data_IF_121142502639
#
_entry.id   IF_121142502639
#
_cell.length_a   1.000
_cell.length_b   1.000
_cell.length_c   1.000
_cell.angle_alpha   90.00
_cell.angle_beta   90.00
_cell.angle_gamma   90.00
#
_symmetry.space_group_name_H-M   'P 1'
#
loop_
_entity.id
_entity.type
_entity.pdbx_description
1 polymer ?
#
# COMPACT_ATOMS: atom_id res chain seq x y z
N UNK A 1 -11.09 -19.72 1.97
CA UNK A 1 -10.44 -18.57 2.35
C UNK A 1 -10.71 -18.57 3.82
N UNK A 2 -9.29 -18.81 4.85
CA UNK A 2 -9.17 -18.88 6.11
C UNK A 2 -8.23 -18.19 6.88
N UNK A 3 -8.31 -17.61 8.05
CA UNK A 3 -7.51 -16.33 8.48
C UNK A 3 -8.38 -14.86 8.96
N UNK A 4 -7.31 -13.92 9.62
CA UNK A 4 -7.56 -12.73 10.11
C UNK A 4 -8.35 -11.96 8.66
N UNK A 5 -7.50 -12.29 7.59
CA UNK A 5 -7.64 -11.58 6.46
C UNK A 5 -8.84 -11.87 5.56
N UNK A 6 -9.51 -12.94 5.60
CA UNK A 6 -10.43 -13.70 4.75
C UNK A 6 -11.70 -12.85 4.23
N UNK A 7 -11.99 -12.08 5.18
CA UNK A 7 -13.39 -11.02 4.65
C UNK A 7 -12.69 -10.30 3.81
N UNK A 8 -11.65 -9.35 3.55
CA UNK A 8 -10.95 -8.46 2.71
C UNK A 8 -10.41 -8.78 1.35
N UNK A 9 -9.96 -10.47 1.30
CA UNK A 9 -9.44 -10.89 0.51
C UNK A 9 -10.78 -11.60 -0.63
N UNK A 10 -12.10 -11.83 0.30
CA UNK A 10 -13.35 -11.96 -0.37
C UNK A 10 -13.92 -10.90 -0.78
N UNK A 11 -13.84 -9.47 -0.41
CA UNK A 11 -14.40 -8.24 -0.72
C UNK A 11 -13.51 -7.97 -1.62
N UNK A 12 -12.19 -7.97 -2.27
CA UNK A 12 -11.60 -7.29 -3.19
C UNK A 12 -11.59 -8.33 -4.34
N UNK A 13 -11.45 -9.52 -3.96
CA UNK A 13 -11.96 -11.10 -5.43
C UNK A 13 -13.24 -10.37 -5.99
N UNK A 14 -14.27 -10.08 -5.37
CA UNK A 14 -15.62 -9.13 -5.77
C UNK A 14 -15.51 -8.61 -7.13
N UNK A 15 -14.78 -7.41 -6.63
CA UNK A 15 -15.08 -6.31 -7.61
C UNK A 15 -13.62 -6.28 -8.36
N UNK A 16 -12.42 -6.58 -8.40
CA UNK A 16 -11.33 -6.63 -9.00
C UNK A 16 -11.14 -7.30 -10.44
N UNK A 17 -10.48 -6.93 -11.28
CA UNK A 17 -10.19 -7.75 -12.27
C UNK A 17 -10.37 -9.41 -12.66
N UNK A 18 -10.16 -10.20 -13.85
CA UNK A 18 -10.02 -11.31 -13.77
C UNK A 18 -8.97 -11.69 -13.21
N UNK A 19 -7.50 -10.78 -13.53
CA UNK A 19 -6.63 -11.18 -13.32
C UNK A 19 -6.33 -10.97 -12.08
N UNK A 20 -6.39 -9.77 -10.98
CA UNK A 20 -6.35 -9.88 -9.74
C UNK A 20 -7.60 -11.55 -8.68
N UNK A 21 -8.86 -11.19 -9.06
CA UNK A 21 -9.41 -11.74 -9.16
C UNK A 21 -8.65 -13.40 -8.62
N UNK A 22 -7.67 -13.75 -10.09
CA UNK A 22 -7.21 -14.99 -9.62
C UNK A 22 -5.96 -15.27 -8.36
N UNK A 23 -5.14 -14.22 -8.31
CA UNK A 23 -4.18 -14.10 -7.19
C UNK A 23 -4.95 -13.80 -6.00
N UNK A 24 -5.90 -13.50 -6.01
CA UNK A 24 -6.68 -13.51 -4.80
C UNK A 24 -7.39 -14.65 -3.72
N UNK A 25 -7.93 -15.67 -4.89
CA UNK A 25 -8.82 -16.37 -5.06
C UNK A 25 -8.17 -17.14 -4.02
N UNK A 26 -7.16 -17.48 -3.52
CA UNK A 26 -6.59 -18.50 -2.10
C UNK A 26 -6.72 -17.98 -1.19
N UNK A 27 -6.51 -16.72 -0.73
CA UNK A 27 -6.31 -15.84 0.31
C UNK A 27 -5.22 -15.88 0.99
N UNK A 28 -4.19 -15.83 -0.01
CA UNK A 28 -2.71 -15.96 0.41
C UNK A 28 -1.70 -14.92 -0.79
N UNK A 29 -0.88 -13.94 -0.93
CA UNK A 29 -0.18 -13.24 -1.89
C UNK A 29 1.39 -13.72 -1.78
N UNK A 30 1.79 -14.26 -2.49
CA UNK A 30 3.36 -14.11 -2.82
C UNK A 30 3.87 -13.13 -3.22
N UNK A 31 5.47 -12.75 -2.88
CA UNK A 31 6.32 -12.18 -3.29
C UNK A 31 6.34 -12.13 -5.40
N UNK A 32 6.28 -13.40 -5.70
CA UNK A 32 5.86 -13.61 -6.86
C UNK A 32 4.74 -13.22 -7.29
N UNK A 33 3.85 -12.99 -7.13
CA UNK A 33 2.16 -12.67 -7.56
C UNK A 33 2.39 -11.44 -7.69
N UNK A 34 2.96 -10.36 -6.41
CA UNK A 34 3.26 -9.16 -6.24
C UNK A 34 4.31 -8.62 -7.42
N UNK A 35 4.91 -9.21 -7.57
CA UNK A 35 5.56 -8.80 -8.75
C UNK A 35 5.29 -9.23 -10.18
N UNK A 36 4.85 -9.85 -10.42
CA UNK A 36 4.06 -10.17 -11.68
C UNK A 36 2.96 -9.05 -11.70
N UNK A 37 2.01 -8.92 -10.86
CA UNK A 37 0.92 -7.68 -10.84
C UNK A 37 1.44 -6.77 -11.19
N UNK A 38 2.96 -6.09 -10.65
CA UNK A 38 3.37 -4.70 -10.73
C UNK A 38 4.41 -4.90 -12.23
N UNK A 39 4.24 -5.92 -12.69
CA UNK A 39 5.26 -6.42 -14.02
C UNK A 39 4.43 -5.76 -14.93
N UNK A 40 2.87 -6.30 -14.74
CA UNK A 40 1.99 -5.74 -15.82
C UNK A 40 1.11 -4.42 -15.27
N UNK A 41 1.50 -3.78 -14.00
CA UNK A 41 0.95 -2.71 -14.26
C UNK A 41 1.50 -1.67 -14.80
N UNK A 42 3.46 -1.84 -14.86
CA UNK A 42 4.51 -0.73 -15.38
C UNK A 42 4.10 -1.33 -17.20
N UNK A 43 4.01 -2.63 -17.41
CA UNK A 43 3.57 -2.69 -18.88
C UNK A 43 2.48 -2.15 -19.84
N UNK A 44 1.06 -2.10 -18.92
CA UNK A 44 0.32 -0.88 -18.94
C UNK A 44 0.71 0.26 -18.99
N UNK A 45 1.16 1.17 -18.37
CA UNK A 45 1.67 2.57 -17.94
C UNK A 45 2.87 2.60 -18.99
N UNK A 46 3.28 1.54 -20.04
CA UNK A 46 3.95 2.04 -21.05
C UNK A 46 3.80 1.49 -22.32
N UNK A 47 2.85 0.94 -22.66
CA UNK A 47 1.87 1.10 -23.43
C UNK A 47 0.64 2.63 -23.98
N UNK A 48 0.59 3.00 -22.21
CA UNK A 48 -0.21 4.29 -22.37
C UNK A 48 0.96 5.37 -22.61
N UNK A 49 1.77 5.16 -22.37
CA UNK A 49 3.25 5.75 -22.91
C UNK A 49 3.73 6.81 -21.84
N UNK A 50 4.14 6.19 -20.63
CA UNK A 50 4.61 6.46 -19.29
C UNK A 50 5.84 5.38 -19.07
N UNK A 51 6.70 5.61 -18.36
CA UNK A 51 8.48 4.84 -18.02
C UNK A 51 7.30 5.10 -16.32
N UNK A 52 7.41 3.85 -15.80
CA UNK A 52 6.52 3.57 -14.41
C UNK A 52 7.29 2.50 -13.42
N UNK A 53 7.46 3.14 -12.50
CA UNK A 53 8.01 2.78 -11.49
C UNK A 53 7.76 2.15 -9.68
N UNK A 54 7.68 1.34 -9.44
CA UNK A 54 7.21 1.46 -7.42
C UNK A 54 8.18 1.23 -6.45
N UNK A 55 8.65 1.88 -5.26
CA UNK A 55 9.98 1.71 -4.43
C UNK A 55 8.96 0.92 -3.56
N UNK A 56 10.05 0.67 -2.81
CA UNK A 56 9.82 -0.22 -1.38
C UNK A 56 8.68 -0.37 -0.48
N UNK A 57 8.51 1.47 -0.60
CA UNK A 57 8.35 1.85 0.01
C UNK A 57 6.66 2.12 0.04
N UNK A 58 6.18 1.88 -1.25
CA UNK A 58 4.82 1.51 -1.67
C UNK A 58 4.57 3.07 -2.43
N UNK A 59 6.06 4.18 -2.57
CA UNK A 59 5.91 5.07 -3.70
C UNK A 59 5.72 4.75 -4.86
N UNK A 60 5.41 5.56 -5.77
CA UNK A 60 5.30 5.26 -7.21
C UNK A 60 5.70 6.48 -8.23
N UNK A 61 6.72 6.19 -9.12
CA UNK A 61 6.58 7.48 -10.16
C UNK A 61 6.61 7.01 -11.74
N UNK A 62 5.70 8.37 -12.04
CA UNK A 62 5.42 8.02 -13.79
C UNK A 62 6.34 9.15 -14.41
N UNK A 63 6.65 9.21 -15.68
CA UNK A 63 7.68 9.91 -16.62
C UNK A 63 6.96 10.17 -17.94
N UNK A 64 6.91 10.23 -18.56
CA UNK A 64 6.40 10.42 -19.82
C UNK A 64 7.76 9.82 -20.81
N UNK A 65 7.09 8.86 -21.91
CA UNK A 65 8.03 8.06 -22.43
C UNK A 65 8.89 9.20 -23.67
N UNK A 66 10.06 8.83 -23.95
CA UNK A 66 10.75 9.83 -25.25
C UNK A 66 9.30 10.19 -26.18
N UNK A 67 9.12 11.26 -26.91
CA UNK A 67 8.27 11.97 -27.87
C UNK A 67 7.05 11.84 -27.49
N UNK A 68 6.56 11.67 -26.22
CA UNK A 68 4.86 11.64 -25.73
C UNK A 68 5.24 13.31 -24.98
N UNK A 69 4.17 14.12 -25.24
CA UNK A 69 4.29 15.63 -24.66
C UNK A 69 4.01 14.83 -23.17
N UNK A 70 4.37 15.76 -22.56
CA UNK A 70 3.67 16.01 -20.87
C UNK A 70 2.36 16.26 -20.68
N UNK A 71 1.97 15.67 -19.88
CA UNK A 71 0.28 15.69 -19.65
C UNK A 71 0.25 16.31 -18.30
N UNK A 72 -0.78 16.46 -17.75
CA UNK A 72 -1.26 17.05 -16.26
C UNK A 72 -1.08 15.76 -15.30
N UNK A 73 -0.56 16.60 -14.24
CA UNK A 73 -0.84 15.04 -12.95
C UNK A 73 -2.13 14.32 -12.78
N UNK A 74 -3.02 14.93 -13.82
CA UNK A 74 -4.39 14.34 -13.61
C UNK A 74 -4.60 12.90 -14.44
N UNK A 75 -4.12 13.26 -15.81
CA UNK A 75 -4.26 12.20 -16.60
C UNK A 75 -3.34 11.14 -16.59
N UNK A 76 -2.36 11.52 -15.96
CA UNK A 76 -1.26 10.65 -15.34
C UNK A 76 -1.91 9.51 -14.27
N UNK A 77 -2.51 10.26 -13.34
CA UNK A 77 -2.79 9.64 -12.51
C UNK A 77 -4.35 8.57 -12.93
N UNK A 78 -5.10 9.31 -13.91
CA UNK A 78 -6.03 8.35 -14.79
C UNK A 78 -5.48 7.24 -15.02
N UNK A 79 -4.39 7.41 -15.59
CA UNK A 79 -3.90 6.16 -16.13
C UNK A 79 -2.85 5.19 -15.62
N UNK A 80 -2.54 5.95 -14.32
CA UNK A 80 -2.64 4.76 -12.97
C UNK A 80 -3.53 4.14 -12.67
N UNK A 81 -4.62 5.10 -11.92
CA UNK A 81 -5.56 4.11 -11.64
C UNK A 81 -6.09 3.33 -12.06
N UNK A 82 -6.29 3.38 -13.96
CA UNK A 82 -6.99 2.01 -14.64
C UNK A 82 -6.05 1.35 -14.82
N UNK A 83 -4.61 1.47 -15.00
CA UNK A 83 -3.49 0.39 -15.04
C UNK A 83 -3.67 -0.80 -13.55
N UNK A 84 -3.44 0.16 -12.06
CA UNK A 84 -3.46 -0.26 -10.99
C UNK A 84 -4.95 -1.06 -10.66
N UNK A 85 -5.81 -0.92 -11.47
CA UNK A 85 -7.28 -1.40 -10.97
C UNK A 85 -7.06 -2.73 -11.80
N UNK A 86 -6.85 -2.49 -13.44
CA UNK A 86 -6.56 -4.20 -13.98
C UNK A 86 -5.47 -4.75 -13.04
N UNK A 87 -4.56 -4.70 -12.54
CA UNK A 87 -3.11 -5.56 -12.24
C UNK A 87 -2.84 -5.96 -10.98
N UNK A 88 -2.89 -4.49 -10.27
CA UNK A 88 -2.12 -4.65 -9.03
C UNK A 88 -2.56 -3.71 -7.64
N UNK A 89 -3.67 -3.02 -7.87
CA UNK A 89 -4.46 -2.61 -6.73
C UNK A 89 -4.39 -3.20 -5.70
N UNK A 90 -5.31 -4.17 -5.60
CA UNK A 90 -5.83 -4.95 -4.58
C UNK A 90 -4.61 -5.66 -4.03
N UNK A 91 -3.50 -6.45 -5.09
CA UNK A 91 -2.35 -7.72 -4.77
C UNK A 91 -1.67 -7.17 -4.16
N UNK A 92 -1.06 -5.39 -4.51
CA UNK A 92 0.25 -4.79 -3.07
C UNK A 92 -0.57 -4.51 -2.35
N UNK A 93 -1.69 -4.00 -2.54
CA UNK A 93 -2.24 -3.45 -1.29
C UNK A 93 -2.30 -4.44 0.32
N UNK A 94 -3.54 -5.88 -0.31
CA UNK A 94 -3.93 -7.01 0.59
C UNK A 94 -2.18 -7.79 1.04
N UNK A 95 -0.89 -7.57 0.12
CA UNK A 95 0.03 -8.12 0.40
C UNK A 95 0.59 -7.33 1.41
N UNK A 96 0.84 -5.80 1.56
CA UNK A 96 1.36 -5.27 2.04
C UNK A 96 0.93 -5.14 3.41
N UNK A 97 -0.44 -5.23 3.47
CA UNK A 97 -1.17 -5.26 4.81
C UNK A 97 -0.79 -6.35 6.01
N UNK A 98 -1.35 -7.84 4.98
CA UNK A 98 -1.07 -9.01 5.72
C UNK A 98 0.51 -9.04 6.07
N UNK A 99 1.57 -8.59 5.43
CA UNK A 99 2.85 -8.38 5.62
C UNK A 99 3.31 -7.44 6.94
N UNK A 100 2.53 -6.57 7.02
CA UNK A 100 2.81 -5.41 8.41
C UNK A 100 1.86 -5.68 9.20
N UNK A 101 0.87 -6.63 9.30
CA UNK A 101 -0.32 -6.75 10.21
C UNK A 101 -0.94 -8.46 10.06
N UNK A 102 -0.55 -9.32 10.48
CA UNK A 102 -0.62 -10.91 10.01
C UNK A 102 -2.13 -11.24 10.55
N UNK A 103 -2.01 -11.18 11.90
CA UNK A 103 -3.20 -11.09 12.80
C UNK A 103 -4.02 -10.22 13.26
N UNK A 104 -4.11 -9.35 12.24
CA UNK A 104 -5.23 -8.10 11.94
C UNK A 104 -5.54 -7.33 13.18
N UNK A 105 -4.43 -7.28 13.93
CA UNK A 105 -4.54 -6.57 15.31
C UNK A 105 -4.95 -4.90 15.33
N UNK A 106 -5.71 -4.57 16.43
CA UNK A 106 -5.68 -3.06 16.09
C UNK A 106 -4.80 -1.99 15.59
N UNK A 107 -5.19 -1.19 14.54
CA UNK A 107 -4.15 -0.54 13.77
C UNK A 107 -3.66 0.82 14.43
N UNK A 108 -4.52 1.46 15.47
CA UNK A 108 -3.91 2.70 16.46
C UNK A 108 -3.27 1.88 17.07
N UNK A 109 -3.32 0.31 18.47
CA UNK A 109 -2.45 0.06 18.65
C UNK A 109 -1.28 -0.49 18.38
N UNK A 110 -0.73 -1.11 17.55
CA UNK A 110 -0.11 -1.31 16.68
C UNK A 110 0.50 -0.13 16.39
N UNK A 111 0.29 0.93 16.05
CA UNK A 111 0.90 1.91 15.08
C UNK A 111 1.33 2.75 16.31
N UNK A 112 0.59 3.32 17.55
CA UNK A 112 0.91 3.92 18.73
C UNK A 112 2.30 3.74 19.80
N UNK A 113 1.95 2.29 19.54
CA UNK A 113 3.27 1.36 20.20
C UNK A 113 4.30 1.60 19.68
N UNK A 114 4.59 1.50 17.84
CA UNK A 114 5.84 1.38 17.24
C UNK A 114 6.10 2.87 17.91
N UNK A 115 5.33 4.42 17.44
CA UNK A 115 5.89 5.76 17.69
C UNK A 115 6.28 6.11 18.86
N UNK A 116 5.77 5.25 20.37
CA UNK A 116 6.19 5.69 21.05
C UNK A 116 8.00 4.99 20.95
N UNK A 117 7.78 3.67 21.11
CA UNK A 117 8.82 2.67 20.92
C UNK A 117 10.50 3.34 20.05
N UNK A 118 10.06 4.29 19.25
CA UNK A 118 11.10 5.31 18.37
C UNK A 118 10.97 6.85 19.18
N UNK A 119 10.25 7.20 20.34
CA UNK A 119 9.77 7.98 21.07
C UNK A 119 9.71 9.05 19.91
N UNK A 120 9.11 8.95 19.17
CA UNK A 120 8.26 10.21 18.07
C UNK A 120 7.37 10.59 18.69
N UNK A 121 6.80 10.08 19.53
CA UNK A 121 5.42 10.58 20.37
C UNK A 121 5.88 10.02 21.59
N UNK A 122 5.16 10.75 23.32
CA UNK A 122 4.90 10.49 23.88
C UNK A 122 3.77 9.09 25.26
N UNK A 123 4.12 9.10 26.11
CA UNK A 123 3.47 7.99 26.66
C UNK A 123 1.58 8.54 27.32
N UNK A 124 1.89 10.19 26.73
CA UNK A 124 0.46 10.53 26.41
C UNK A 124 -0.25 10.42 25.28
N UNK A 125 0.57 10.39 24.64
CA UNK A 125 -0.39 9.78 23.01
C UNK A 125 -1.31 8.48 23.15
N UNK A 126 -2.36 8.76 22.40
CA UNK A 126 -3.25 7.78 22.29
C UNK A 126 -3.27 6.99 21.17
N UNK A 127 -4.10 5.89 20.87
CA UNK A 127 -4.92 4.75 19.88
C UNK A 127 -6.10 6.34 19.34
N UNK A 128 -7.02 6.71 20.01
CA UNK A 128 -7.97 7.67 19.89
C UNK A 128 -6.93 9.26 19.20
N UNK A 129 -6.10 9.46 19.58
CA UNK A 129 -5.37 10.62 19.10
C UNK A 129 -5.04 10.33 17.69
N UNK A 130 -4.37 9.43 17.38
CA UNK A 130 -3.89 8.40 16.34
C UNK A 130 -5.04 8.38 14.95
N UNK A 131 -6.43 7.62 15.71
CA UNK A 131 -7.57 7.47 14.93
C UNK A 131 -8.05 8.67 14.38
N UNK A 132 -8.01 10.24 14.81
CA UNK A 132 -8.67 11.36 14.55
C UNK A 132 -7.78 11.75 13.63
N UNK A 133 -6.07 12.04 13.89
CA UNK A 133 -5.36 12.41 13.32
C UNK A 133 -4.83 11.69 11.93
N UNK A 134 -5.06 10.36 11.93
CA UNK A 134 -4.83 9.34 10.95
C UNK A 134 -6.69 9.68 9.93
N UNK A 135 -7.60 9.97 10.19
CA UNK A 135 -8.72 10.40 9.85
C UNK A 135 -8.79 11.74 8.58
N UNK A 136 -8.04 12.55 9.86
CA UNK A 136 -7.65 14.38 8.91
C UNK A 136 -6.53 14.21 8.52
N UNK A 137 -5.83 13.34 8.18
CA UNK A 137 -4.34 13.23 7.73
C UNK A 137 -3.47 14.51 8.36
N UNK A 138 -3.76 14.98 9.95
CA UNK A 138 -3.09 15.98 10.30
C UNK A 138 -2.48 15.70 11.82
N UNK A 139 -1.17 14.89 11.36
CA UNK A 139 -0.22 14.34 12.60
C UNK A 139 0.20 15.27 13.48
N UNK A 140 0.62 15.12 14.73
CA UNK A 140 1.06 15.99 15.72
C UNK A 140 3.08 16.01 15.11
N UNK A 141 3.29 14.98 14.73
CA UNK A 141 4.39 14.37 13.88
C UNK A 141 4.67 14.26 12.22
N UNK A 142 6.16 14.74 12.25
CA UNK A 142 5.95 14.28 10.95
C UNK A 142 5.88 12.95 9.56
N UNK A 143 4.93 12.73 9.35
CA UNK A 143 4.84 11.32 8.84
C UNK A 143 5.62 10.93 8.16
N UNK A 144 6.43 11.73 7.54
CA UNK A 144 7.88 11.72 7.04
C UNK A 144 9.34 11.36 7.67
N UNK A 145 8.99 11.37 8.85
CA UNK A 145 10.07 11.34 9.75
C UNK A 145 10.23 9.83 10.01
N UNK A 146 11.39 9.32 9.29
CA UNK A 146 12.08 7.97 9.10
C UNK A 146 11.14 6.86 10.38
N UNK A 147 11.24 7.39 11.37
CA UNK A 147 10.48 6.74 12.58
C UNK A 147 8.71 6.31 12.24
N UNK A 148 8.45 7.25 12.18
CA UNK A 148 6.72 7.50 11.26
C UNK A 148 6.62 6.17 10.29
N UNK A 149 7.67 6.07 9.13
CA UNK A 149 8.00 5.99 7.68
C UNK A 149 7.64 4.21 8.06
N UNK A 150 8.87 3.86 9.43
CA UNK A 150 8.69 2.80 10.07
C UNK A 150 7.57 2.00 10.16
N UNK A 151 6.75 3.00 11.33
CA UNK A 151 6.09 2.31 12.18
C UNK A 151 4.80 2.45 11.30
N UNK A 152 4.37 3.04 10.07
CA UNK A 152 3.90 2.91 8.96
C UNK A 152 3.98 1.53 8.40
N UNK A 153 4.86 1.65 7.60
CA UNK A 153 5.46 0.26 7.03
C UNK A 153 5.63 -1.09 7.60
N UNK A 154 6.42 -1.17 8.89
CA UNK A 154 6.53 -2.03 9.81
C UNK A 154 6.11 -2.29 11.32
N UNK A 155 4.96 -1.57 11.92
CA UNK A 155 4.62 -1.18 13.51
C UNK A 155 5.27 -2.75 13.98
N UNK A 156 5.07 -3.66 13.72
CA UNK A 156 5.52 -4.84 14.39
C UNK A 156 6.77 -5.37 14.43
N UNK A 157 7.94 -4.76 13.70
CA UNK A 157 9.24 -5.10 13.57
C UNK A 157 9.64 -6.42 12.43
N UNK A 158 8.89 -6.75 11.93
CA UNK A 158 8.78 -8.04 11.03
C UNK A 158 9.71 -7.77 10.57
N UNK A 159 10.42 -7.45 9.36
CA UNK A 159 10.75 -7.27 8.56
C UNK A 159 11.76 -6.04 8.07
N UNK A 160 11.74 -4.59 9.17
CA UNK A 160 12.40 -3.61 8.47
C UNK A 160 13.00 -4.14 9.78
N UNK A 161 14.25 -3.42 9.89
CA UNK A 161 14.91 -3.19 11.54
C UNK A 161 15.91 -1.96 10.94
#
# INVERSE_FOLDING_TARGET
>A
MAGPWAGEFAESAADTSPYQRQILSDGTISAREVADAQSRMSACMRDLGYDYTTAEDGTSEASPLPGRKAEDATAINDSKSKCAKDFDSDVTYLFNEVRRNPEKQDEAEITVACLRAVRLVDDTYTEREWRTQNDDGNFSFSQWDPGAVQCRLDPLGLWRQ
#
